data_IF_003371393073
#
_entry.id   IF_003371393073
#
_cell.length_a   1.000
_cell.length_b   1.000
_cell.length_c   1.000
_cell.angle_alpha   90.00
_cell.angle_beta   90.00
_cell.angle_gamma   90.00
#
_symmetry.space_group_name_H-M   'P 1'
#
loop_
_entity.id
_entity.type
_entity.pdbx_description
1 polymer ?
#
# COMPACT_ATOMS: atom_id res chain seq x y z
N UNK A 1 -5.19 -14.59 11.56
CA UNK A 1 -6.25 -14.06 11.30
C UNK A 1 -6.65 -14.40 10.08
N UNK A 2 -7.94 -15.42 9.44
CA UNK A 2 -8.45 -15.83 8.17
C UNK A 2 -8.28 -14.24 7.24
N UNK A 3 -7.97 -14.64 5.99
CA UNK A 3 -8.60 -13.35 5.03
C UNK A 3 -9.19 -12.66 5.13
N UNK A 4 -10.39 -13.42 4.85
CA UNK A 4 -12.05 -12.99 4.56
C UNK A 4 -12.19 -12.13 6.23
N UNK A 5 -12.03 -12.77 7.20
CA UNK A 5 -12.07 -11.57 8.68
C UNK A 5 -11.20 -10.66 8.34
N UNK A 6 -9.92 -10.63 8.18
CA UNK A 6 -8.96 -9.53 7.90
C UNK A 6 -9.67 -9.06 6.93
N UNK A 7 -10.18 -8.61 5.22
CA UNK A 7 -11.37 -8.30 4.37
C UNK A 7 -12.04 -7.63 5.70
N UNK A 8 -13.12 -7.93 5.98
CA UNK A 8 -14.17 -7.68 6.62
C UNK A 8 -13.96 -6.29 7.66
N UNK A 9 -12.72 -6.88 8.25
CA UNK A 9 -11.76 -5.84 9.19
C UNK A 9 -11.53 -4.41 8.67
N UNK A 10 -11.11 -4.71 7.77
CA UNK A 10 -10.58 -3.70 7.03
C UNK A 10 -11.96 -2.29 6.56
N UNK A 11 -12.34 -3.31 5.82
CA UNK A 11 -14.15 -3.03 5.30
C UNK A 11 -14.75 -2.06 6.43
N UNK A 12 -14.88 -2.58 7.30
CA UNK A 12 -15.73 -2.28 8.56
C UNK A 12 -14.72 -0.83 9.12
N UNK A 13 -13.39 -0.79 9.45
CA UNK A 13 -13.01 0.05 10.05
C UNK A 13 -11.26 -0.21 10.60
N UNK A 14 -10.74 0.97 9.41
CA UNK A 14 -9.34 0.87 9.44
C UNK A 14 -8.51 1.16 11.03
N UNK A 15 -9.21 1.45 12.38
CA UNK A 15 -9.11 1.62 13.64
C UNK A 15 -8.84 0.61 14.37
N UNK A 16 -10.25 0.10 13.72
CA UNK A 16 -10.00 -1.56 14.41
C UNK A 16 -8.58 -2.12 13.83
N UNK A 17 -8.30 -2.64 12.54
CA UNK A 17 -7.48 -2.82 12.01
C UNK A 17 -6.12 -2.65 12.22
N UNK A 18 -6.28 -1.36 12.26
CA UNK A 18 -4.54 -0.88 12.94
C UNK A 18 -4.39 -0.67 14.32
N UNK A 19 -5.65 -1.02 15.07
CA UNK A 19 -5.53 -1.54 16.44
C UNK A 19 -5.17 -3.21 16.98
N UNK A 20 -5.77 -3.90 15.74
CA UNK A 20 -5.19 -5.63 15.81
C UNK A 20 -4.06 -5.17 15.58
N UNK A 21 -3.59 -4.33 14.43
CA UNK A 21 -2.12 -4.79 13.49
C UNK A 21 -1.02 -4.33 14.61
N UNK A 22 -1.49 -3.76 15.42
CA UNK A 22 -0.48 -2.89 16.60
C UNK A 22 -0.18 -4.18 17.39
N UNK A 23 -1.27 -4.86 18.23
CA UNK A 23 -1.49 -6.39 18.78
C UNK A 23 -0.80 -7.46 17.94
N UNK A 24 -0.33 -7.55 16.84
CA UNK A 24 -0.34 -8.34 16.38
C UNK A 24 1.08 -8.38 15.19
N UNK A 25 2.03 -7.59 15.50
CA UNK A 25 3.38 -6.80 14.44
C UNK A 25 3.99 -8.06 13.60
N UNK A 26 3.67 -9.07 13.60
CA UNK A 26 4.11 -10.53 13.04
C UNK A 26 3.28 -11.49 12.31
N UNK A 27 1.81 -11.00 13.01
CA UNK A 27 0.63 -11.55 11.79
C UNK A 27 0.62 -11.45 10.05
N UNK A 28 0.92 -11.88 9.38
CA UNK A 28 0.63 -12.17 8.15
C UNK A 28 -0.50 -11.24 7.97
N UNK A 29 -0.19 -10.52 6.70
CA UNK A 29 -1.60 -9.81 6.28
C UNK A 29 -1.33 -10.42 4.83
N UNK A 30 -2.60 -11.59 4.44
CA UNK A 30 -2.88 -11.69 3.15
C UNK A 30 -4.22 -11.18 2.37
N UNK A 31 -3.88 -10.94 1.68
CA UNK A 31 -4.69 -9.78 0.93
C UNK A 31 -4.44 -9.98 -0.49
N UNK A 32 -4.05 -11.02 -1.03
CA UNK A 32 -3.83 -11.32 -2.65
C UNK A 32 -5.08 -11.20 -3.52
N UNK A 33 -4.89 -10.18 -4.16
CA UNK A 33 -5.83 -10.32 -5.63
C UNK A 33 -7.22 -10.18 -4.90
N UNK A 34 -7.15 -9.49 -3.43
CA UNK A 34 -8.21 -8.55 -2.68
C UNK A 34 -9.00 -7.65 -3.88
N UNK A 35 -10.40 -7.21 -3.79
CA UNK A 35 -11.25 -5.97 -4.38
C UNK A 35 -11.05 -5.21 -3.18
N UNK A 36 -10.60 -4.39 -3.86
CA UNK A 36 -10.27 -3.31 -2.51
C UNK A 36 -10.72 -1.63 -3.49
N UNK A 37 -11.38 -1.78 -4.26
CA UNK A 37 -11.65 -0.86 -5.06
C UNK A 37 -12.84 -0.09 -4.55
N UNK A 38 -12.03 1.85 -4.67
CA UNK A 38 -12.80 2.80 -3.77
C UNK A 38 -12.92 2.48 -2.24
N UNK A 39 -12.11 1.98 -1.91
CA UNK A 39 -11.65 1.33 -0.66
C UNK A 39 -11.00 2.81 0.18
N UNK A 40 -12.13 3.17 1.51
CA UNK A 40 -11.07 3.99 1.91
C UNK A 40 -10.01 3.32 3.38
N UNK A 41 -9.32 3.08 3.00
CA UNK A 41 -7.89 3.09 3.82
C UNK A 41 -6.84 4.02 3.74
N UNK A 42 -7.01 5.11 4.66
CA UNK A 42 -6.26 6.45 4.80
C UNK A 42 -5.84 5.88 6.29
N UNK A 43 -4.63 5.60 6.25
CA UNK A 43 -3.92 5.74 7.52
C UNK A 43 -3.91 3.93 7.59
N UNK A 44 -4.29 2.99 6.71
CA UNK A 44 -3.74 1.84 7.16
C UNK A 44 -2.57 1.33 7.19
N UNK A 45 -2.76 0.69 8.14
CA UNK A 45 -1.04 -0.08 8.45
C UNK A 45 -0.94 -1.69 7.36
N UNK A 46 -0.71 -1.45 6.34
CA UNK A 46 -0.62 -2.69 5.24
C UNK A 46 0.89 -2.95 5.18
N UNK A 47 1.77 -2.67 6.13
CA UNK A 47 3.31 -2.50 5.71
C UNK A 47 3.43 -4.37 6.21
N UNK A 48 4.20 -4.33 5.58
CA UNK A 48 4.48 -6.36 4.68
C UNK A 48 3.79 -6.76 4.19
N UNK A 49 2.17 -6.12 3.89
CA UNK A 49 1.06 -6.72 3.32
C UNK A 49 1.40 -7.84 2.37
N UNK A 50 0.45 -8.92 2.08
CA UNK A 50 0.45 -9.40 0.73
C UNK A 50 -0.54 -8.93 -0.16
N UNK A 51 -0.07 -8.19 -1.53
CA UNK A 51 -1.44 -7.33 -2.38
C UNK A 51 -1.08 -7.66 -3.43
N UNK A 52 -0.57 -8.60 -3.83
CA UNK A 52 -0.12 -9.31 -5.49
C UNK A 52 -1.77 -8.96 -5.87
N UNK A 53 -1.66 -8.76 -7.13
CA UNK A 53 -2.95 -8.66 -7.79
C UNK A 53 -4.42 -7.80 -7.50
N UNK A 54 -3.71 -7.17 -6.15
CA UNK A 54 -5.45 -6.49 -5.47
C UNK A 54 -5.59 -5.43 -6.32
N UNK A 55 -6.77 -5.19 -5.92
CA UNK A 55 -7.74 -4.23 -7.01
C UNK A 55 -7.71 -3.07 -5.88
N UNK A 56 -6.99 -2.20 -6.20
CA UNK A 56 -6.81 -0.80 -5.39
C UNK A 56 -7.06 0.62 -5.88
N UNK A 57 -7.76 0.48 -7.47
CA UNK A 57 -8.35 1.36 -8.29
C UNK A 57 -9.09 2.13 -7.75
N UNK A 58 -8.72 3.66 -7.52
CA UNK A 58 -9.68 4.86 -6.74
C UNK A 58 -9.91 4.78 -5.34
N UNK A 59 -8.80 3.53 -4.69
CA UNK A 59 -8.77 3.29 -3.22
C UNK A 59 -8.37 4.81 -2.54
N UNK A 60 -8.80 5.35 -1.53
CA UNK A 60 -8.39 6.55 -0.66
C UNK A 60 -7.14 5.34 0.17
N UNK A 61 -6.06 6.12 0.10
CA UNK A 61 -4.65 5.16 0.75
C UNK A 61 -3.50 6.21 1.19
N UNK A 62 -4.03 7.64 1.02
CA UNK A 62 -3.67 9.47 1.94
C UNK A 62 -3.20 8.35 3.27
N UNK A 63 -1.94 8.84 3.37
CA UNK A 63 -0.92 8.13 4.71
C UNK A 63 -1.23 6.77 5.65
N UNK A 64 -1.53 5.91 4.11
CA UNK A 64 -1.24 4.34 4.66
C UNK A 64 0.12 4.21 4.63
N UNK A 65 0.38 3.43 5.84
CA UNK A 65 2.07 2.64 5.55
C UNK A 65 1.94 1.35 4.84
N UNK A 66 2.69 1.64 3.36
CA UNK A 66 3.03 0.08 2.91
C UNK A 66 4.22 0.01 2.93
N UNK A 67 4.94 0.24 3.75
CA UNK A 67 6.88 0.35 3.87
C UNK A 67 6.40 -1.47 3.72
N UNK A 68 7.05 -2.08 2.68
CA UNK A 68 7.82 -3.39 1.91
C UNK A 68 6.41 -4.44 1.52
N UNK A 69 5.51 -3.59 1.50
CA UNK A 69 4.15 -4.39 0.93
C UNK A 69 4.69 -4.71 -0.43
N UNK A 70 3.71 -5.86 -0.36
CA UNK A 70 4.01 -6.66 -1.91
C UNK A 70 3.11 -6.29 -2.96
N UNK A 71 2.88 -5.23 -4.10
CA UNK A 71 2.07 -4.83 -4.93
C UNK A 71 2.38 -4.97 -5.86
N UNK A 72 2.97 -6.03 -6.37
CA UNK A 72 3.18 -6.69 -7.82
C UNK A 72 1.61 -7.55 -8.39
N UNK A 73 1.49 -6.26 -9.66
CA UNK A 73 0.82 -6.51 -10.67
C UNK A 73 -0.68 -6.01 -10.13
N UNK A 74 -0.53 -5.16 -8.62
CA UNK A 74 -1.68 -4.31 -8.09
C UNK A 74 -2.57 -3.15 -9.12
N UNK A 75 -3.57 -2.99 -9.47
CA UNK A 75 -4.43 -1.94 -9.87
C UNK A 75 -4.68 -0.97 -9.04
N UNK A 76 -3.77 0.13 -9.09
CA UNK A 76 -3.73 1.45 -8.35
C UNK A 76 -3.88 2.34 -8.81
N UNK A 77 -4.64 2.33 -9.81
CA UNK A 77 -4.94 3.55 -10.80
C UNK A 77 -5.80 4.47 -9.95
N UNK A 78 -5.62 5.78 -10.34
CA UNK A 78 -6.53 6.76 -10.01
C UNK A 78 -6.52 6.62 -8.19
N UNK A 79 -5.57 5.60 -7.56
CA UNK A 79 -5.77 5.80 -6.19
C UNK A 79 -5.07 7.41 -5.59
N UNK A 80 -5.15 7.66 -4.41
CA UNK A 80 -4.63 8.45 -3.43
C UNK A 80 -3.61 8.26 -2.43
N UNK A 81 -2.41 8.39 -2.79
CA UNK A 81 -1.08 7.54 -2.11
C UNK A 81 -0.64 8.82 -1.34
N UNK A 82 -1.18 10.29 -1.39
CA UNK A 82 -0.71 11.87 -0.59
C UNK A 82 0.10 11.05 0.88
N UNK A 83 1.23 11.26 1.35
CA UNK A 83 1.20 10.97 2.67
C UNK A 83 1.74 9.28 3.01
N UNK A 84 1.43 8.22 1.75
CA UNK A 84 1.53 7.10 2.03
C UNK A 84 3.00 6.78 1.92
N UNK A 85 3.61 5.74 3.24
CA UNK A 85 5.04 5.20 2.90
C UNK A 85 4.80 3.85 1.89
N UNK A 86 5.57 4.51 1.01
CA UNK A 86 6.03 2.99 0.07
C UNK A 86 7.33 2.67 0.32
N UNK A 87 7.95 2.93 1.20
CA UNK A 87 9.41 2.77 1.09
C UNK A 87 9.77 0.95 1.39
N UNK A 88 10.44 0.16 0.18
CA UNK A 88 10.70 -0.95 0.00
C UNK A 88 9.78 -1.96 -0.21
N UNK A 89 8.48 -1.25 -0.35
CA UNK A 89 7.10 -1.98 -1.94
C UNK A 89 7.47 -2.53 -2.80
N UNK A 90 7.55 -3.65 -3.53
CA UNK A 90 7.69 -4.43 -4.35
C UNK A 90 6.48 -3.84 -5.52
N UNK A 91 6.54 -2.88 -6.26
CA UNK A 91 5.55 -2.33 -6.86
C UNK A 91 5.80 -3.17 -8.31
N UNK A 92 6.17 -4.13 -8.73
CA UNK A 92 7.41 -4.67 -10.00
C UNK A 92 5.32 -4.95 -10.72
N UNK A 93 5.29 -4.19 -12.39
CA UNK A 93 4.02 -4.27 -12.95
C UNK A 93 2.82 -3.48 -12.06
N UNK A 94 2.80 -3.02 -11.24
CA UNK A 94 1.61 -2.31 -10.55
C UNK A 94 1.24 -1.03 -11.27
N UNK A 95 -0.26 -1.29 -11.71
CA UNK A 95 -0.78 -0.20 -12.65
C UNK A 95 -0.81 1.38 -11.62
N UNK A 96 0.00 2.15 -12.13
CA UNK A 96 -0.04 3.37 -10.85
C UNK A 96 -0.77 4.32 -11.91
N UNK A 97 -1.21 4.55 -13.03
CA UNK A 97 -1.91 5.27 -13.99
C UNK A 97 -3.08 6.41 -13.36
N UNK A 98 -3.00 7.29 -13.24
CA UNK A 98 -3.53 8.66 -12.60
C UNK A 98 -3.22 8.79 -10.79
N UNK A 99 -2.59 7.57 -10.11
CA UNK A 99 -2.94 7.74 -9.18
C UNK A 99 -2.00 9.43 -8.64
N UNK A 100 -2.68 9.49 -7.47
CA UNK A 100 -2.17 10.78 -6.79
C UNK A 100 -1.34 10.73 -5.34
N UNK A 101 0.37 11.50 -5.85
CA UNK A 101 1.19 10.91 -4.92
C UNK A 101 1.89 12.71 -4.77
N UNK A 102 2.10 13.27 -3.78
CA UNK A 102 3.07 14.16 -3.41
C UNK A 102 4.39 13.64 -3.52
N UNK A 103 5.11 15.10 -3.68
CA UNK A 103 6.66 14.60 -4.01
C UNK A 103 7.60 13.99 -2.60
N UNK A 104 6.94 14.22 -1.65
CA UNK A 104 7.86 13.25 -0.51
C UNK A 104 7.59 11.83 -0.15
N UNK A 105 5.91 11.55 -1.19
CA UNK A 105 5.61 9.71 -1.15
C UNK A 105 6.28 9.43 -2.66
N UNK A 106 6.72 10.60 -3.53
CA UNK A 106 7.27 9.95 -4.57
C UNK A 106 8.40 9.62 -4.20
N UNK A 107 9.54 10.06 -3.50
CA UNK A 107 10.79 10.25 -3.22
C UNK A 107 10.97 9.08 -2.03
N UNK A 108 10.07 8.78 -1.24
CA UNK A 108 9.79 7.39 -0.72
C UNK A 108 9.73 6.03 -1.43
N UNK A 109 8.71 6.56 -2.39
CA UNK A 109 8.73 5.08 -3.42
C UNK A 109 10.04 4.72 -4.23
N UNK A 110 10.80 6.19 -4.48
CA UNK A 110 11.94 5.60 -5.72
C UNK A 110 13.08 5.47 -5.21
N UNK A 111 13.00 5.98 -3.76
CA UNK A 111 14.42 5.61 -3.08
C UNK A 111 15.41 4.77 -3.06
N UNK A 112 14.32 3.56 -3.29
CA UNK A 112 15.30 2.31 -3.15
C UNK A 112 15.79 2.24 -4.57
N UNK A 113 14.92 2.62 -5.92
CA UNK A 113 15.82 2.47 -6.94
C UNK A 113 16.81 3.35 -7.47
N UNK A 114 17.06 4.59 -6.13
CA UNK A 114 18.46 5.50 -6.09
C UNK A 114 19.49 4.51 -5.83
N UNK A 115 19.57 3.76 -5.05
CA UNK A 115 20.61 3.36 -4.63
C UNK A 115 21.61 2.35 -6.30
N UNK A 116 20.68 2.30 -7.38
CA UNK A 116 21.36 1.61 -8.16
C UNK A 116 21.83 2.76 -9.70
N UNK A 117 21.55 3.84 -9.06
CA UNK A 117 21.81 4.90 -10.28
C UNK A 117 22.70 6.37 -9.46
N UNK A 118 23.87 6.93 -9.36
CA UNK A 118 24.78 7.74 -9.10
C UNK A 118 23.86 8.41 -10.76
N UNK A 119 22.94 9.09 -10.69
CA UNK A 119 22.47 10.63 -11.07
C UNK A 119 22.95 11.69 -10.66
N UNK A 120 24.68 12.17 -10.89
CA UNK A 120 24.72 13.48 -10.78
C UNK A 120 23.53 14.37 -10.94
N UNK A 121 23.85 15.00 -9.46
CA UNK A 121 23.28 17.40 -9.79
C UNK A 121 24.07 17.31 -11.00
N UNK A 122 22.99 18.19 -11.92
CA UNK A 122 24.03 18.99 -13.09
C UNK A 122 22.36 19.57 -12.69
#
# INVERSE_FOLDING_TARGET
MRRDELLAMLERSVQEFNSWRKKNPDEEINLYGADLFEANLKGANLSRAFLYQARLATANLQGANLKGAYLREADLRMADLRGADLSGADLSGANLCGAKMDPATWNKMVRNLRSTVEIVDK
#
